data_IF_312509259398
#
_entry.id   IF_312509259398
#
_cell.length_a   1.000
_cell.length_b   1.000
_cell.length_c   1.000
_cell.angle_alpha   90.00
_cell.angle_beta   90.00
_cell.angle_gamma   90.00
#
_symmetry.space_group_name_H-M   'P 1'
#
loop_
_entity.id
_entity.type
_entity.pdbx_description
1 polymer ?
#
# COMPACT_ATOMS: atom_id res chain seq x y z
N UNK A 1 -12.43 -69.46 -32.78
CA UNK A 1 -11.69 -68.50 -31.25
C UNK A 1 -11.89 -67.08 -31.61
N UNK A 2 -12.64 -66.61 -31.35
CA UNK A 2 -13.36 -64.83 -31.25
C UNK A 2 -12.49 -64.23 -30.24
N UNK A 3 -11.54 -63.61 -29.69
CA UNK A 3 -10.29 -62.67 -28.74
C UNK A 3 -11.39 -61.38 -28.60
N UNK A 4 -12.88 -60.69 -28.02
CA UNK A 4 -12.99 -59.52 -27.73
C UNK A 4 -11.62 -58.52 -26.98
N UNK A 5 -11.48 -57.95 -27.53
CA UNK A 5 -10.49 -57.12 -26.33
C UNK A 5 -11.61 -56.13 -26.12
N UNK A 6 -11.77 -55.94 -24.80
CA UNK A 6 -12.40 -54.89 -24.15
C UNK A 6 -11.46 -53.81 -23.82
N UNK A 7 -11.61 -52.44 -24.67
CA UNK A 7 -10.64 -51.26 -24.19
C UNK A 7 -11.54 -50.90 -23.26
N UNK A 8 -10.54 -50.98 -22.02
CA UNK A 8 -11.05 -49.96 -21.15
C UNK A 8 -10.82 -48.75 -21.23
N UNK A 9 -11.93 -47.76 -21.51
CA UNK A 9 -11.88 -46.47 -21.36
C UNK A 9 -11.17 -46.18 -19.93
N UNK A 10 -10.21 -45.55 -19.63
CA UNK A 10 -9.90 -45.15 -18.16
C UNK A 10 -10.02 -43.63 -18.38
N UNK A 11 -11.12 -43.30 -17.76
CA UNK A 11 -11.74 -42.14 -17.18
C UNK A 11 -10.59 -41.79 -15.90
N UNK A 12 -9.70 -40.93 -17.00
CA UNK A 12 -8.92 -39.61 -15.80
C UNK A 12 -9.73 -39.38 -15.51
N UNK A 13 -10.10 -38.96 -13.84
CA UNK A 13 -10.31 -38.00 -13.43
C UNK A 13 -9.79 -36.68 -13.88
N UNK A 14 -10.33 -35.74 -14.45
CA UNK A 14 -9.55 -34.19 -14.59
C UNK A 14 -10.40 -33.55 -12.94
N UNK A 15 -9.27 -33.65 -12.31
CA UNK A 15 -9.20 -32.74 -10.86
C UNK A 15 -9.88 -31.87 -11.68
N UNK A 16 -11.13 -31.36 -10.97
CA UNK A 16 -12.22 -30.13 -11.78
C UNK A 16 -10.75 -28.61 -11.77
N UNK A 17 -10.16 -28.31 -12.42
CA UNK A 17 -9.98 -26.88 -13.00
C UNK A 17 -10.76 -25.88 -12.20
N UNK A 18 -9.74 -24.80 -11.46
CA UNK A 18 -10.76 -24.40 -10.22
C UNK A 18 -10.99 -23.25 -11.39
N UNK A 19 -12.81 -22.89 -11.11
CA UNK A 19 -13.21 -21.98 -11.54
C UNK A 19 -14.22 -21.14 -11.06
N UNK A 20 -14.35 -19.96 -11.31
CA UNK A 20 -15.52 -18.77 -10.48
C UNK A 20 -15.05 -17.32 -10.61
N UNK A 21 -15.35 -16.53 -9.58
CA UNK A 21 -15.08 -15.19 -9.94
C UNK A 21 -14.89 -14.72 -8.54
N UNK A 22 -14.21 -13.52 -8.75
CA UNK A 22 -13.20 -12.72 -7.56
C UNK A 22 -13.87 -11.26 -7.75
N UNK A 23 -14.79 -10.88 -6.76
CA UNK A 23 -15.21 -9.25 -7.60
C UNK A 23 -14.43 -8.64 -6.25
N UNK A 24 -13.70 -7.23 -6.80
CA UNK A 24 -12.85 -6.72 -5.63
C UNK A 24 -13.15 -5.15 -6.16
N UNK A 25 -13.23 -4.07 -5.33
CA UNK A 25 -13.24 -2.60 -5.09
C UNK A 25 -12.55 -2.21 -4.02
N UNK A 26 -12.06 -0.83 -4.45
CA UNK A 26 -11.33 -0.29 -3.28
C UNK A 26 -10.51 1.07 -3.09
N UNK A 27 -9.74 1.38 -3.21
CA UNK A 27 -8.39 1.63 -3.08
C UNK A 27 -7.89 1.75 -4.20
N UNK A 28 -7.86 3.45 -5.00
CA UNK A 28 -6.79 3.59 -6.35
C UNK A 28 -5.19 3.12 -5.54
N UNK A 29 -4.87 3.43 -4.56
CA UNK A 29 -3.36 3.14 -4.22
C UNK A 29 -3.28 1.97 -3.84
N UNK A 30 -4.15 1.05 -3.89
CA UNK A 30 -3.60 -0.45 -3.99
C UNK A 30 -3.97 -1.09 -5.16
N UNK A 31 -4.97 -0.57 -5.71
CA UNK A 31 -5.57 -0.85 -7.12
C UNK A 31 -4.26 -1.32 -7.94
N UNK A 32 -2.77 -0.97 -8.10
CA UNK A 32 -2.01 -1.65 -8.66
C UNK A 32 -1.02 -2.98 -8.58
N UNK A 33 -1.09 -3.02 -7.09
CA UNK A 33 -0.75 -4.50 -6.92
C UNK A 33 -1.60 -5.29 -6.66
N UNK A 34 -2.93 -4.96 -6.79
CA UNK A 34 -4.45 -6.38 -6.57
C UNK A 34 -4.11 -6.48 -8.39
N UNK A 35 -4.29 -5.32 -8.97
CA UNK A 35 -4.50 -5.94 -10.38
C UNK A 35 -2.86 -6.43 -11.32
N UNK A 36 -1.85 -6.12 -10.97
CA UNK A 36 -0.89 -6.66 -11.06
C UNK A 36 -1.13 -8.65 -10.15
N UNK A 37 -1.46 -8.75 -9.21
CA UNK A 37 -1.75 -10.47 -8.61
C UNK A 37 -2.65 -10.78 -9.29
N UNK A 38 -4.19 -10.09 -9.80
CA UNK A 38 -5.10 -10.61 -10.83
C UNK A 38 -4.79 -11.12 -11.82
N UNK A 39 -3.53 -10.56 -12.42
CA UNK A 39 -3.21 -10.88 -14.07
C UNK A 39 -2.46 -12.05 -13.79
N UNK A 40 -1.42 -12.50 -12.81
CA UNK A 40 -0.42 -13.29 -12.77
C UNK A 40 -1.32 -14.63 -11.93
N UNK A 41 -2.41 -14.44 -11.31
CA UNK A 41 -3.52 -15.48 -11.08
C UNK A 41 -4.42 -15.93 -12.22
N UNK A 42 -4.95 -14.98 -13.06
CA UNK A 42 -5.77 -15.57 -14.27
C UNK A 42 -4.76 -16.36 -15.32
N UNK A 43 -3.19 -15.59 -15.36
CA UNK A 43 -2.02 -16.88 -16.08
C UNK A 43 -2.49 -18.03 -15.28
N UNK A 44 -2.14 -18.30 -14.14
CA UNK A 44 -1.94 -19.22 -13.65
C UNK A 44 -3.47 -20.57 -13.55
N UNK A 45 -4.86 -19.82 -13.38
CA UNK A 45 -5.88 -20.13 -13.24
C UNK A 45 -6.77 -19.41 -14.50
N UNK A 46 -6.95 -19.80 -15.42
CA UNK A 46 -7.70 -19.22 -16.70
C UNK A 46 -9.00 -19.21 -16.60
N UNK A 47 -9.17 -20.05 -15.47
CA UNK A 47 -11.13 -20.61 -15.44
C UNK A 47 -11.89 -19.56 -14.21
N UNK A 48 -10.80 -18.95 -13.33
CA UNK A 48 -11.29 -17.74 -12.96
C UNK A 48 -11.07 -16.52 -13.60
N UNK A 49 -12.00 -15.85 -12.56
CA UNK A 49 -12.33 -14.43 -13.65
C UNK A 49 -12.10 -13.41 -11.87
N UNK A 50 -11.22 -12.26 -12.38
CA UNK A 50 -10.94 -11.91 -11.21
C UNK A 50 -10.99 -9.81 -11.79
N UNK A 51 -11.94 -9.49 -11.10
CA UNK A 51 -12.44 -8.24 -11.57
C UNK A 51 -12.53 -6.87 -10.57
N UNK A 52 -11.11 -5.94 -10.85
CA UNK A 52 -10.97 -4.72 -9.75
C UNK A 52 -11.59 -3.97 -9.93
N UNK A 53 -12.13 -3.21 -9.24
CA UNK A 53 -13.18 -1.83 -9.55
C UNK A 53 -12.09 -0.85 -8.61
N UNK A 54 -12.20 0.72 -8.97
CA UNK A 54 -11.95 1.25 -8.04
C UNK A 54 -12.97 2.45 -7.76
N UNK A 55 -13.15 2.92 -6.36
CA UNK A 55 -13.91 3.36 -5.79
C UNK A 55 -13.47 4.47 -4.42
N UNK A 56 -12.18 4.13 -4.41
CA UNK A 56 -11.80 4.51 -3.20
C UNK A 56 -11.94 3.93 -2.22
N UNK A 57 -10.79 3.90 -1.00
CA UNK A 57 -10.98 3.18 0.22
C UNK A 57 -12.71 3.12 1.03
N UNK A 58 -13.24 4.23 1.40
CA UNK A 58 -14.83 4.47 1.45
C UNK A 58 -15.61 4.28 1.25
N UNK A 59 -15.16 4.39 -0.46
CA UNK A 59 -16.25 3.45 -0.97
C UNK A 59 -16.34 2.44 -1.75
N UNK A 60 -15.28 1.64 -1.40
CA UNK A 60 -15.21 0.10 -1.54
C UNK A 60 -15.67 -0.52 -0.25
N UNK A 61 -15.39 0.00 0.94
CA UNK A 61 -16.16 -0.43 2.69
C UNK A 61 -17.69 -0.35 2.43
N UNK A 62 -17.88 0.80 1.46
CA UNK A 62 -19.73 0.42 1.26
C UNK A 62 -20.02 -0.15 0.63
N UNK A 63 -19.78 -0.80 -0.45
CA UNK A 63 -19.65 -1.81 -1.16
C UNK A 63 -19.44 -3.05 -0.68
N UNK A 64 -18.37 -3.48 0.31
CA UNK A 64 -18.00 -4.62 0.79
C UNK A 64 -19.45 -4.69 1.91
N UNK A 65 -19.66 -3.74 3.15
CA UNK A 65 -20.69 -4.36 3.86
C UNK A 65 -21.92 -4.15 3.49
N UNK A 66 -22.66 -4.00 2.23
CA UNK A 66 -23.39 -4.13 1.35
C UNK A 66 -23.23 -6.01 0.96
N UNK A 67 -22.25 -6.53 1.14
CA UNK A 67 -21.84 -8.22 0.54
C UNK A 67 -21.84 -7.32 -1.21
N UNK A 68 -21.51 -6.69 -1.73
CA UNK A 68 -21.47 -6.08 -3.36
C UNK A 68 -20.14 -6.99 -3.40
N UNK A 69 -18.84 -6.80 -2.83
CA UNK A 69 -17.52 -7.27 -3.38
C UNK A 69 -17.26 -8.39 -2.17
N UNK A 70 -16.40 -9.23 -2.99
CA UNK A 70 -15.61 -10.44 -2.17
C UNK A 70 -14.34 -10.39 -0.83
N UNK A 71 -13.68 -8.73 -1.82
CA UNK A 71 -12.35 -8.11 -1.29
C UNK A 71 -12.83 -6.70 -1.04
N UNK A 72 -12.64 -5.80 -0.31
CA UNK A 72 -12.07 -4.74 -0.56
C UNK A 72 -10.83 -3.73 -0.53
N UNK A 73 -10.10 -3.51 -1.38
CA UNK A 73 -9.01 -2.57 -1.09
C UNK A 73 -8.66 -1.23 -0.46
N UNK A 74 -7.97 -1.41 0.40
CA UNK A 74 -7.99 -0.42 1.59
C UNK A 74 -6.61 0.23 1.32
N UNK A 75 -6.65 1.61 1.52
CA UNK A 75 -5.13 1.80 2.28
C UNK A 75 -5.15 2.91 3.37
N UNK A 76 -5.55 2.21 4.29
CA UNK A 76 -5.61 2.36 5.92
C UNK A 76 -6.88 1.14 6.60
N UNK A 77 -6.34 0.81 7.57
CA UNK A 77 -7.24 0.56 8.58
C UNK A 77 -8.80 1.02 8.71
N UNK A 78 -9.63 -0.33 8.64
CA UNK A 78 -11.21 0.36 8.64
C UNK A 78 -11.54 1.29 9.71
N UNK A 79 -12.38 2.10 9.92
CA UNK A 79 -12.87 3.06 10.42
C UNK A 79 -14.23 2.50 11.62
N UNK A 80 -14.17 2.68 12.92
CA UNK A 80 -15.30 2.37 13.38
C UNK A 80 -16.48 2.27 13.27
N UNK A 81 -16.81 3.61 11.98
CA UNK A 81 -18.56 3.35 11.63
C UNK A 81 -18.76 2.35 10.23
N UNK A 82 -17.51 2.60 9.69
CA UNK A 82 -17.57 0.97 8.84
C UNK A 82 -17.42 -0.27 9.52
N UNK A 83 -16.80 -0.57 10.33
CA UNK A 83 -16.94 -1.77 11.37
C UNK A 83 -17.76 -1.92 11.93
N UNK A 84 -18.92 -0.86 12.55
CA UNK A 84 -19.93 -1.25 12.98
C UNK A 84 -20.91 -1.55 11.94
N UNK A 85 -21.18 -0.97 10.78
CA UNK A 85 -21.90 -1.06 9.51
C UNK A 85 -21.54 -2.53 9.09
N UNK A 86 -20.37 -2.94 8.93
CA UNK A 86 -19.94 -4.15 8.40
C UNK A 86 -20.83 -5.14 9.99
N UNK A 87 -20.65 -4.93 10.83
CA UNK A 87 -21.40 -5.92 12.26
C UNK A 87 -22.95 -5.84 12.45
N UNK A 88 -23.65 -4.68 11.66
CA UNK A 88 -24.93 -4.31 11.70
C UNK A 88 -24.86 -5.40 10.33
N UNK A 89 -24.81 -5.60 9.22
CA UNK A 89 -25.19 -5.94 8.11
C UNK A 89 -24.71 -7.61 8.25
N UNK A 90 -24.00 -7.93 9.09
CA UNK A 90 -23.69 -9.31 9.37
C UNK A 90 -22.73 -9.87 8.42
N UNK A 91 -21.45 -9.12 7.81
CA UNK A 91 -20.46 -8.74 7.47
C UNK A 91 -19.34 -9.10 8.42
N UNK A 92 -18.86 -10.78 8.47
CA UNK A 92 -17.69 -10.25 8.98
C UNK A 92 -15.97 -10.69 7.87
N UNK A 93 -15.03 -10.07 8.61
CA UNK A 93 -14.04 -9.83 7.25
C UNK A 93 -12.94 -10.20 8.22
N UNK A 94 -11.90 -10.73 6.97
CA UNK A 94 -10.07 -10.83 7.17
C UNK A 94 -9.38 -9.62 6.97
N UNK A 95 -8.88 -8.41 7.59
CA UNK A 95 -7.63 -7.94 7.18
C UNK A 95 -6.72 -8.23 7.36
N UNK A 96 -6.24 -7.90 5.89
CA UNK A 96 -4.72 -8.51 5.53
C UNK A 96 -3.61 -7.54 5.31
N UNK A 97 -2.73 -7.39 6.34
CA UNK A 97 -1.67 -6.73 5.06
C UNK A 97 -0.79 -6.84 3.98
N UNK A 98 -0.89 -6.02 3.01
CA UNK A 98 -0.49 -6.89 1.76
C UNK A 98 0.86 -5.84 1.00
N UNK A 99 1.27 -4.56 1.41
CA UNK A 99 2.58 -3.88 1.23
C UNK A 99 2.54 -2.63 2.16
N UNK A 100 3.77 -1.53 1.97
CA UNK A 100 3.75 -1.00 2.73
C UNK A 100 3.75 0.43 1.55
N UNK A 101 2.88 1.57 1.44
CA UNK A 101 3.07 2.59 0.38
C UNK A 101 3.77 3.47 0.93
N UNK A 102 5.07 3.70 0.42
CA UNK A 102 5.90 4.36 0.97
C UNK A 102 6.59 5.99 -0.06
N UNK A 103 6.58 6.93 0.38
CA UNK A 103 6.92 8.08 0.04
C UNK A 103 8.45 8.52 -0.21
N UNK A 104 9.51 8.64 -0.71
CA UNK A 104 10.48 9.07 -0.49
C UNK A 104 10.43 10.74 -1.23
N UNK A 105 11.03 11.86 -0.39
CA UNK A 105 11.24 13.45 -0.46
C UNK A 105 12.88 13.36 -1.56
N UNK A 106 13.14 13.72 -2.52
CA UNK A 106 14.26 13.81 -3.11
C UNK A 106 14.52 14.93 -3.56
N UNK A 107 15.89 15.13 -3.76
CA UNK A 107 16.30 16.52 -4.21
C UNK A 107 17.25 16.17 -5.50
N UNK A 108 18.08 16.56 -6.37
CA UNK A 108 19.25 16.72 -7.00
C UNK A 108 20.39 16.38 -6.15
N UNK A 109 21.46 15.40 -6.66
CA UNK A 109 22.51 15.09 -5.96
C UNK A 109 23.59 16.48 -5.53
N UNK A 110 23.16 17.20 -6.61
CA UNK A 110 23.91 18.33 -5.91
C UNK A 110 23.18 19.72 -5.18
N UNK A 111 22.57 19.08 -4.99
CA UNK A 111 21.68 20.08 -3.45
C UNK A 111 22.64 19.21 -2.26
N UNK A 112 23.70 20.07 -1.61
CA UNK A 112 24.25 19.99 -0.70
C UNK A 112 24.24 20.93 0.75
N UNK A 113 22.81 21.52 0.61
CA UNK A 113 22.31 22.00 1.94
C UNK A 113 20.81 21.61 2.57
N UNK A 114 20.14 20.53 1.43
CA UNK A 114 18.92 20.17 2.65
C UNK A 114 19.67 18.45 2.98
N UNK A 115 19.70 18.34 3.99
CA UNK A 115 19.70 17.05 4.57
C UNK A 115 18.39 16.12 5.34
N UNK A 116 17.71 17.39 5.97
CA UNK A 116 16.42 16.76 6.85
C UNK A 116 15.33 18.25 6.42
N UNK A 117 14.25 17.64 6.58
CA UNK A 117 13.26 18.80 6.29
C UNK A 117 12.17 17.93 7.68
N UNK A 118 11.78 18.58 8.16
CA UNK A 118 10.17 18.35 9.02
C UNK A 118 8.91 18.74 8.36
N UNK A 119 8.21 17.66 8.31
CA UNK A 119 6.54 17.39 8.44
C UNK A 119 6.14 18.59 8.23
N UNK A 120 6.43 20.35 9.08
CA UNK A 120 5.55 21.46 9.32
C UNK A 120 6.73 21.89 8.27
N UNK A 121 7.59 22.17 7.47
CA UNK A 121 8.63 22.68 6.54
C UNK A 121 7.88 22.18 5.35
N UNK A 122 7.53 20.84 4.93
CA UNK A 122 7.00 20.13 3.84
C UNK A 122 5.43 20.84 4.17
N UNK A 123 4.72 20.71 4.81
CA UNK A 123 3.48 21.09 5.09
C UNK A 123 3.16 22.67 4.21
N UNK A 124 4.31 23.32 4.96
CA UNK A 124 3.89 24.60 4.29
C UNK A 124 4.59 25.03 2.84
N UNK A 125 5.74 23.90 2.64
CA UNK A 125 6.17 23.81 0.95
C UNK A 125 5.05 24.08 0.24
N UNK A 126 4.22 22.83 0.55
CA UNK A 126 3.12 22.07 -0.28
C UNK A 126 1.60 22.29 -0.41
N UNK A 127 0.96 23.16 0.61
CA UNK A 127 -0.06 23.54 1.30
C UNK A 127 -1.17 24.13 0.55
N UNK A 128 -2.11 24.54 0.21
CA UNK A 128 -2.75 25.39 -0.77
C UNK A 128 -2.24 26.96 -0.76
N UNK A 129 -2.14 27.60 -1.60
CA UNK A 129 -2.02 28.72 -1.68
C UNK A 129 -0.56 29.21 -1.30
N UNK A 130 0.60 28.40 -0.72
CA UNK A 130 2.06 28.36 -0.77
C UNK A 130 1.94 29.25 -1.51
N UNK A 131 3.46 30.49 -0.57
CA UNK A 131 3.95 31.54 -1.39
C UNK A 131 5.75 30.97 -1.40
N UNK A 132 5.70 29.76 -0.57
CA UNK A 132 7.27 29.41 -0.76
C UNK A 132 7.80 29.45 -2.09
N UNK A 133 8.98 29.79 -2.68
CA UNK A 133 8.96 30.01 -4.19
C UNK A 133 10.79 29.98 -4.27
N UNK A 134 11.86 29.87 -2.92
CA UNK A 134 13.34 29.65 -3.01
C UNK A 134 13.52 29.39 -1.57
N UNK A 135 14.81 28.18 -1.16
CA UNK A 135 15.16 27.28 -0.51
C UNK A 135 15.34 28.10 0.99
N UNK A 136 15.58 29.77 0.93
CA UNK A 136 15.92 30.32 1.53
C UNK A 136 14.54 31.02 2.29
N UNK A 137 13.44 30.91 2.21
CA UNK A 137 11.91 30.99 2.71
C UNK A 137 11.88 29.74 3.61
N UNK A 138 12.22 28.38 2.79
CA UNK A 138 11.94 27.39 4.28
C UNK A 138 12.58 27.38 5.29
N UNK A 139 14.00 27.34 5.28
CA UNK A 139 14.74 27.52 6.35
C UNK A 139 15.87 28.59 5.65
N UNK A 140 15.98 30.08 6.67
CA UNK A 140 17.14 30.85 6.71
C UNK A 140 18.44 30.50 6.20
N UNK A 141 18.85 29.48 6.83
CA UNK A 141 20.13 28.85 6.62
C UNK A 141 20.51 28.33 5.31
N UNK A 142 19.15 28.16 4.62
CA UNK A 142 19.49 27.75 3.23
C UNK A 142 19.90 28.94 2.12
N UNK A 143 20.25 28.60 0.66
CA UNK A 143 20.88 29.68 0.24
C UNK A 143 19.38 30.33 -0.51
N UNK A 144 19.69 31.18 -1.23
CA UNK A 144 18.76 32.14 -1.93
C UNK A 144 18.61 31.72 -3.45
N UNK A 145 18.15 30.30 -3.71
CA UNK A 145 18.46 29.48 -4.58
C UNK A 145 16.29 29.36 -4.90
N UNK A 146 16.42 29.41 -6.25
CA UNK A 146 14.57 29.04 -6.80
C UNK A 146 13.98 27.46 -6.20
N UNK A 147 13.20 27.38 -5.71
CA UNK A 147 12.46 26.04 -4.93
C UNK A 147 11.69 25.59 -6.20
N UNK A 148 12.14 24.75 -7.12
CA UNK A 148 11.42 24.27 -8.51
C UNK A 148 10.42 22.57 -7.83
N UNK A 149 9.31 22.61 -7.91
CA UNK A 149 8.63 21.18 -7.22
C UNK A 149 8.24 20.63 -8.20
N UNK A 150 8.33 19.34 -7.83
CA UNK A 150 7.94 18.16 -8.71
C UNK A 150 7.34 17.25 -7.94
N UNK A 151 6.18 16.84 -8.90
CA UNK A 151 5.92 15.53 -7.67
C UNK A 151 4.84 14.64 -8.62
N UNK A 152 4.24 13.59 -8.15
CA UNK A 152 3.06 12.96 -8.87
C UNK A 152 1.83 13.62 -9.06
N UNK A 153 0.88 13.54 -10.40
CA UNK A 153 -0.07 14.17 -10.74
C UNK A 153 -1.27 13.72 -10.04
N UNK A 154 -2.51 14.53 -10.10
CA UNK A 154 -3.56 14.62 -9.15
C UNK A 154 -4.18 13.15 -9.54
N UNK A 155 -3.66 12.41 -10.61
CA UNK A 155 -5.14 10.64 -9.93
C UNK A 155 -3.94 10.04 -9.49
N UNK A 156 -2.71 10.31 -9.36
CA UNK A 156 -2.10 9.51 -8.54
C UNK A 156 -2.00 9.38 -7.03
N UNK A 157 -2.27 7.30 -6.94
CA UNK A 157 -2.50 7.45 -4.96
C UNK A 157 -1.73 8.20 -4.14
N UNK A 158 -0.14 8.21 -5.10
CA UNK A 158 1.06 8.70 -4.24
C UNK A 158 0.56 10.26 -4.15
N UNK A 159 0.21 11.08 -5.21
CA UNK A 159 -0.78 12.08 -4.80
C UNK A 159 -1.31 12.84 -3.49
N UNK A 160 -2.47 11.61 -3.72
CA UNK A 160 -3.81 11.62 -2.46
C UNK A 160 -2.42 11.40 -1.03
N UNK A 161 -1.88 10.53 -0.71
CA UNK A 161 -1.56 9.73 0.29
C UNK A 161 -0.67 10.90 0.67
N UNK A 162 0.13 11.74 0.12
CA UNK A 162 1.66 12.86 0.29
C UNK A 162 0.24 14.04 0.75
N UNK A 163 -0.48 14.13 0.17
CA UNK A 163 -1.25 15.54 0.33
C UNK A 163 -2.09 15.23 1.88
N UNK A 164 -2.71 13.92 2.15
CA UNK A 164 -3.12 13.69 3.35
C UNK A 164 -2.34 13.75 4.62
N UNK A 165 -0.67 12.88 4.48
CA UNK A 165 0.12 12.65 5.18
C UNK A 165 0.62 14.35 5.69
N UNK A 166 0.67 15.06 4.55
CA UNK A 166 1.72 16.07 4.67
C UNK A 166 1.06 17.47 4.84
N UNK A 167 -0.23 17.59 4.25
CA UNK A 167 -1.03 18.74 4.31
C UNK A 167 -2.30 18.24 5.14
N UNK A 168 -2.95 17.27 5.46
CA UNK A 168 -4.11 17.11 6.22
C UNK A 168 -4.68 16.44 5.94
N UNK A 169 -5.29 16.82 4.00
CA UNK A 169 -6.75 16.59 3.56
C UNK A 169 -5.96 16.18 2.07
N UNK A 170 -6.45 14.91 1.44
CA UNK A 170 -6.57 14.54 0.19
C UNK A 170 -6.75 15.43 -0.68
N UNK A 171 -5.61 15.58 -1.67
CA UNK A 171 -6.16 16.59 -2.79
C UNK A 171 -5.78 17.78 -2.65
N UNK A 172 -5.45 18.12 -1.40
CA UNK A 172 -4.90 19.79 -1.06
C UNK A 172 -4.03 20.13 -0.95
N UNK A 173 -3.20 20.79 -1.99
CA UNK A 173 -1.61 21.19 -2.67
C UNK A 173 -2.14 22.82 -2.97
N UNK A 174 -1.00 23.29 -3.18
CA UNK A 174 -0.42 24.10 -4.21
C UNK A 174 -0.78 23.11 -6.20
N UNK A 175 -0.77 24.50 -6.70
CA UNK A 175 -0.71 24.20 -7.72
C UNK A 175 0.50 23.96 -8.87
N UNK A 176 1.33 25.31 -8.34
CA UNK A 176 2.19 25.64 -9.14
C UNK A 176 3.56 24.61 -9.08
N UNK A 177 3.16 23.47 -9.39
CA UNK A 177 4.55 22.69 -9.31
C UNK A 177 4.53 21.63 -10.39
N UNK A 178 5.25 20.98 -10.98
CA UNK A 178 5.29 20.10 -12.27
C UNK A 178 4.86 18.88 -12.05
N UNK A 179 3.80 18.46 -12.72
CA UNK A 179 2.88 17.44 -11.85
C UNK A 179 3.21 16.14 -13.05
N UNK A 180 3.28 15.28 -12.59
CA UNK A 180 3.23 13.99 -13.70
C UNK A 180 2.62 12.64 -13.06
N UNK A 181 1.87 11.72 -13.66
CA UNK A 181 1.44 10.41 -13.72
C UNK A 181 3.05 9.15 -13.89
N UNK A 182 3.48 9.55 -14.87
CA UNK A 182 4.99 8.97 -14.70
C UNK A 182 6.71 9.77 -14.01
N UNK A 183 6.38 8.98 -13.31
CA UNK A 183 7.30 8.82 -11.80
C UNK A 183 8.84 8.85 -12.59
N UNK A 184 9.07 8.13 -13.94
CA UNK A 184 10.06 8.52 -14.36
C UNK A 184 10.05 9.86 -15.35
N UNK A 185 9.37 10.51 -15.56
CA UNK A 185 9.53 11.85 -15.68
C UNK A 185 10.17 12.44 -14.42
N UNK A 186 9.30 12.71 -13.23
CA UNK A 186 10.04 13.25 -12.03
C UNK A 186 11.18 13.16 -11.26
N UNK A 187 11.59 11.79 -12.02
CA UNK A 187 13.29 11.25 -11.52
C UNK A 187 14.06 11.78 -12.54
N UNK A 188 13.89 12.53 -13.87
CA UNK A 188 14.50 13.12 -14.70
C UNK A 188 14.49 14.65 -14.15
N UNK A 189 12.97 14.89 -13.77
CA UNK A 189 13.02 16.48 -13.65
C UNK A 189 13.60 16.71 -12.41
N UNK A 190 13.68 16.09 -11.27
CA UNK A 190 14.48 16.30 -10.30
C UNK A 190 16.20 16.09 -10.31
N UNK A 191 16.47 15.18 -11.10
CA UNK A 191 17.79 14.59 -11.22
C UNK A 191 18.30 15.93 -12.31
N UNK A 192 17.92 16.74 -12.79
CA UNK A 192 17.99 17.75 -14.35
C UNK A 192 18.24 18.79 -13.25
N UNK A 193 17.90 19.00 -12.37
CA UNK A 193 17.48 20.34 -11.64
C UNK A 193 18.41 21.13 -10.69
N UNK A 194 19.53 21.16 -10.00
CA UNK A 194 19.91 21.56 -8.53
C UNK A 194 19.20 22.21 -7.56
N UNK A 195 17.76 22.85 -8.20
CA UNK A 195 17.27 23.36 -7.39
C UNK A 195 15.77 22.83 -6.95
N UNK A 196 15.59 21.64 -7.38
CA UNK A 196 14.42 20.59 -7.24
C UNK A 196 14.34 20.12 -5.86
N UNK A 197 12.66 20.04 -5.68
CA UNK A 197 12.34 19.49 -4.37
C UNK A 197 11.51 18.58 -5.18
N UNK A 198 11.31 16.98 -4.81
CA UNK A 198 10.46 16.17 -5.15
C UNK A 198 9.97 14.95 -4.34
N UNK A 199 8.63 14.26 -4.60
CA UNK A 199 7.80 13.31 -3.79
C UNK A 199 7.87 12.41 -4.93
N UNK A 200 8.06 10.96 -4.68
CA UNK A 200 7.99 9.99 -5.76
C UNK A 200 7.54 8.38 -4.45
N UNK A 201 6.53 7.91 -5.15
CA UNK A 201 6.94 6.47 -4.81
C UNK A 201 8.26 6.01 -4.00
N UNK A 202 8.37 5.64 -3.22
CA UNK A 202 10.21 4.88 -2.48
C UNK A 202 10.41 4.19 -3.03
N UNK A 203 10.33 2.75 -4.13
CA UNK A 203 10.75 2.46 -4.79
C UNK A 203 11.54 2.75 -6.26
N UNK A 204 10.84 3.95 -6.73
CA UNK A 204 11.28 4.43 -8.08
C UNK A 204 12.58 5.21 -7.48
N UNK A 205 12.77 5.74 -5.97
CA UNK A 205 14.04 6.38 -5.60
C UNK A 205 15.06 5.27 -5.34
N UNK A 206 14.55 4.28 -4.88
CA UNK A 206 15.75 3.13 -4.62
C UNK A 206 16.28 2.26 -6.06
N UNK A 207 15.51 2.64 -7.10
CA UNK A 207 16.05 2.35 -8.46
C UNK A 207 17.02 3.44 -9.15
N UNK A 208 17.12 4.78 -8.53
CA UNK A 208 17.67 5.73 -8.78
C UNK A 208 18.14 6.19 -7.89
N UNK A 209 18.57 5.69 -7.21
CA UNK A 209 19.42 6.28 -5.94
C UNK A 209 21.03 6.97 -6.77
N UNK A 210 21.45 6.35 -7.53
CA UNK A 210 22.59 7.04 -8.24
C UNK A 210 22.45 8.62 -8.79
N UNK A 211 20.80 8.89 -9.03
CA UNK A 211 20.57 10.00 -9.67
C UNK A 211 20.26 11.05 -9.07
N UNK A 212 19.24 10.59 -7.64
CA UNK A 212 18.70 11.09 -6.30
C UNK A 212 19.23 10.92 -5.23
N UNK A 213 18.88 11.99 -4.45
CA UNK A 213 19.46 12.11 -3.28
C UNK A 213 18.14 12.47 -2.44
N UNK A 214 17.90 11.34 -1.69
CA UNK A 214 17.08 11.17 -0.61
C UNK A 214 16.97 12.43 0.96
N UNK A 215 15.77 13.17 0.92
CA UNK A 215 16.03 13.86 2.12
C UNK A 215 15.24 12.95 3.05
N UNK A 216 15.74 13.35 4.73
CA UNK A 216 15.11 12.76 5.61
C UNK A 216 14.14 13.55 6.39
N UNK A 217 13.07 12.37 6.90
CA UNK A 217 12.19 13.63 7.20
C UNK A 217 12.49 13.28 9.23
N UNK A 218 11.91 14.50 9.38
CA UNK A 218 11.40 14.69 11.34
C UNK A 218 10.27 14.44 11.31
N UNK A 219 10.00 14.07 11.93
CA UNK A 219 7.87 14.38 12.01
C UNK A 219 7.40 14.57 13.43
N UNK A 220 8.80 14.81 14.11
CA UNK A 220 8.56 15.51 15.14
C UNK A 220 8.17 14.67 16.50
N UNK A 221 7.70 13.25 16.69
CA UNK A 221 7.30 12.13 17.74
C UNK A 221 8.50 11.22 17.92
N UNK A 222 8.95 11.73 18.93
CA UNK A 222 9.93 10.27 19.51
C UNK A 222 9.92 9.35 19.65
N UNK A 223 8.13 8.75 19.37
CA UNK A 223 7.51 7.24 20.21
C UNK A 223 7.82 6.57 19.19
N UNK A 224 8.24 6.70 17.63
CA UNK A 224 8.21 6.09 16.16
C UNK A 224 10.04 6.79 15.72
N UNK A 225 10.45 6.88 16.22
CA UNK A 225 11.96 7.57 15.94
C UNK A 225 11.92 9.07 16.38
N UNK A 226 13.60 9.35 17.20
CA UNK A 226 14.31 10.95 17.12
C UNK A 226 14.26 11.40 15.47
N UNK A 227 14.45 12.77 15.35
CA UNK A 227 14.75 13.26 14.46
C UNK A 227 14.48 12.80 12.68
N UNK A 228 15.73 13.68 12.22
CA UNK A 228 15.40 13.12 10.71
C UNK A 228 15.70 11.84 10.14
N UNK A 229 14.62 11.00 9.54
CA UNK A 229 14.68 9.64 9.67
C UNK A 229 14.96 9.35 7.73
N UNK A 230 15.55 8.54 7.58
CA UNK A 230 15.49 8.61 5.50
C UNK A 230 14.63 7.50 5.77
N UNK A 231 14.30 7.82 4.24
CA UNK A 231 13.35 6.51 3.59
C UNK A 231 14.31 5.17 3.13
N UNK A 232 13.79 4.18 3.37
CA UNK A 232 14.14 2.92 2.85
C UNK A 232 13.42 1.59 3.52
N UNK A 233 12.87 0.76 3.14
CA UNK A 233 12.41 -0.49 3.55
C UNK A 233 12.62 -1.06 4.19
N UNK A 234 13.91 -0.64 5.30
CA UNK A 234 13.83 -0.80 6.56
C UNK A 234 13.16 0.22 7.89
N UNK A 235 13.55 1.21 7.37
CA UNK A 235 12.64 2.50 8.36
C UNK A 235 10.89 2.37 7.88
N UNK A 236 10.57 2.18 6.90
CA UNK A 236 9.50 1.67 6.70
C UNK A 236 8.95 0.60 7.52
N UNK A 237 9.57 -0.47 7.06
CA UNK A 237 8.74 -1.64 7.92
C UNK A 237 8.91 -2.03 9.02
N UNK A 238 9.81 -1.20 10.20
CA UNK A 238 9.97 -0.75 11.60
C UNK A 238 9.06 -0.02 12.11
N UNK A 239 8.43 1.07 10.86
CA UNK A 239 7.63 2.39 11.50
C UNK A 239 8.38 3.37 11.93
N UNK A 240 9.21 3.81 11.73
CA UNK A 240 10.30 4.71 11.66
C UNK A 240 10.31 5.78 10.81
N UNK A 241 9.73 5.46 9.93
CA UNK A 241 9.92 6.24 8.74
C UNK A 241 8.47 6.78 8.46
N UNK A 242 8.19 7.96 9.12
CA UNK A 242 6.59 8.51 9.20
C UNK A 242 6.70 10.23 9.11
N UNK A 243 5.39 10.75 8.70
CA UNK A 243 4.01 10.08 8.06
C UNK A 243 3.94 9.13 6.95
N UNK A 244 5.37 9.29 5.91
CA UNK A 244 5.42 9.44 4.91
C UNK A 244 5.09 7.39 4.14
N UNK A 245 4.93 6.88 5.30
CA UNK A 245 4.94 5.33 4.84
C UNK A 245 3.42 4.77 5.78
N UNK A 246 2.70 3.87 5.57
CA UNK A 246 1.64 3.41 5.62
C UNK A 246 1.34 2.01 5.24
N UNK A 247 0.78 1.35 6.14
CA UNK A 247 0.78 -0.12 5.25
C UNK A 247 -0.62 -0.15 4.63
N UNK A 248 -0.40 -0.88 3.80
CA UNK A 248 -1.92 -0.98 2.88
C UNK A 248 -2.30 -2.58 2.95
N UNK A 249 -3.86 -2.70 2.61
CA UNK A 249 -4.34 -3.94 3.15
C UNK A 249 -5.73 -4.26 2.11
N UNK A 250 -6.00 -5.42 1.67
CA UNK A 250 -7.13 -6.52 1.63
C UNK A 250 -7.85 -6.56 2.88
N UNK A 251 -9.06 -6.73 2.62
CA UNK A 251 -10.26 -7.16 3.53
C UNK A 251 -11.28 -7.80 2.63
N UNK A 252 -11.47 -9.38 3.17
CA UNK A 252 -11.46 -10.07 2.54
C UNK A 252 -12.97 -10.15 3.29
N UNK A 253 -14.05 -10.73 2.37
CA UNK A 253 -15.40 -11.48 3.37
C UNK A 253 -14.85 -12.89 4.14
N UNK A 254 -15.15 -12.71 4.98
CA UNK A 254 -14.81 -14.26 5.99
C UNK A 254 -15.88 -15.25 5.43
N UNK A 255 -17.34 -15.22 4.87
CA UNK A 255 -18.35 -16.73 4.06
C UNK A 255 -17.95 -16.18 2.63
N UNK A 256 -16.95 -15.42 1.66
CA UNK A 256 -16.44 -15.66 0.55
C UNK A 256 -15.02 -16.34 0.64
N UNK A 257 -14.57 -16.10 1.96
CA UNK A 257 -13.84 -16.82 1.76
C UNK A 257 -13.45 -18.23 2.21
N UNK A 258 -14.24 -18.75 1.92
CA UNK A 258 -14.41 -20.17 1.70
C UNK A 258 -15.07 -20.52 -0.25
N UNK A 259 -14.74 -19.64 -0.67
CA UNK A 259 -15.21 -19.93 -2.24
C UNK A 259 -13.45 -20.43 -2.41
N UNK A 260 -13.40 -21.43 -3.36
CA UNK A 260 -12.09 -22.01 -3.91
C UNK A 260 -11.85 -20.88 -4.21
N UNK A 261 -12.39 -20.15 -5.24
CA UNK A 261 -12.05 -19.37 -6.29
C UNK A 261 -11.12 -17.83 -5.54
N UNK A 262 -11.73 -17.30 -4.26
CA UNK A 262 -11.50 -16.22 -3.86
C UNK A 262 -10.27 -16.79 -2.42
N UNK A 263 -10.39 -17.76 -2.01
CA UNK A 263 -9.33 -18.76 -0.87
C UNK A 263 -7.68 -19.06 -2.21
N UNK A 264 -8.40 -19.77 -3.20
CA UNK A 264 -6.98 -19.56 -3.89
C UNK A 264 -6.27 -18.06 -4.55
N UNK A 265 -7.27 -17.25 -4.94
CA UNK A 265 -6.81 -16.09 -4.92
C UNK A 265 -6.43 -15.34 -4.18
N UNK A 266 -6.78 -15.53 -2.74
CA UNK A 266 -5.90 -14.58 -1.33
C UNK A 266 -4.73 -15.05 -1.21
N UNK A 267 -4.24 -16.44 -1.22
CA UNK A 267 -3.12 -17.48 -0.79
C UNK A 267 -2.39 -17.00 -2.05
N UNK A 268 -2.67 -16.58 -3.06
CA UNK A 268 -2.16 -16.90 -4.07
C UNK A 268 -1.06 -14.78 -3.98
N UNK A 269 -2.34 -14.42 -3.76
CA UNK A 269 -1.98 -12.60 -3.23
C UNK A 269 -0.88 -12.55 -2.38
N UNK A 270 -0.59 -13.17 -1.25
CA UNK A 270 -0.07 -13.44 -0.23
C UNK A 270 1.23 -14.04 -0.49
N UNK A 271 1.22 -14.90 -1.10
CA UNK A 271 2.87 -15.80 -1.52
C UNK A 271 3.18 -14.89 -2.71
N UNK A 272 2.66 -13.81 -3.79
CA UNK A 272 3.10 -13.36 -4.68
C UNK A 272 3.36 -11.81 -4.68
N UNK A 273 2.90 -11.01 -3.72
CA UNK A 273 3.05 -9.83 -3.21
C UNK A 273 4.28 -9.61 -2.63
N UNK A 274 5.28 -10.23 -1.99
CA UNK A 274 6.60 -9.45 -1.90
C UNK A 274 7.62 -9.77 -3.26
N UNK A 275 7.06 -10.28 -4.06
CA UNK A 275 7.71 -10.24 -5.62
C UNK A 275 7.38 -8.98 -6.46
N UNK A 276 5.80 -8.97 -6.19
CA UNK A 276 5.05 -7.96 -7.19
C UNK A 276 4.99 -6.86 -6.46
N UNK A 277 5.04 -6.41 -5.30
CA UNK A 277 4.74 -4.86 -4.54
C UNK A 277 6.07 -4.00 -5.05
N UNK A 278 7.40 -4.17 -5.34
CA UNK A 278 8.09 -3.63 -5.65
C UNK A 278 8.26 -3.19 -7.35
N UNK A 279 7.61 -4.03 -7.90
CA UNK A 279 7.02 -3.99 -9.64
C UNK A 279 5.92 -2.77 -9.50
N UNK A 280 5.51 -2.82 -8.90
CA UNK A 280 4.61 -1.49 -8.83
C UNK A 280 5.00 -0.26 -8.06
N UNK A 281 5.82 -0.15 -7.80
CA UNK A 281 6.20 1.25 -6.42
C UNK A 281 6.09 0.70 -4.70
N UNK A 282 5.60 0.01 -4.34
CA UNK A 282 5.54 -0.19 -3.18
C UNK A 282 6.84 -1.16 -2.55
N UNK A 283 6.79 -1.32 -0.73
CA UNK A 283 7.48 -1.79 -0.17
C UNK A 283 6.74 -2.98 0.01
N UNK A 284 7.78 -4.28 -0.15
CA UNK A 284 7.04 -5.31 0.51
C UNK A 284 7.23 -5.19 2.29
N UNK A 285 6.08 -6.04 2.72
CA UNK A 285 5.84 -6.46 3.85
C UNK A 285 7.23 -7.34 4.13
N UNK A 286 7.96 -7.97 5.64
CA UNK A 286 8.93 -8.56 5.74
C UNK A 286 8.15 -10.50 5.30
N UNK A 287 9.34 -11.21 5.33
CA UNK A 287 9.19 -13.05 5.04
C UNK A 287 7.78 -13.40 6.04
N UNK A 288 8.02 -13.01 7.83
CA UNK A 288 7.36 -13.14 8.98
C UNK A 288 5.98 -12.67 8.43
N UNK A 289 5.60 -10.97 8.29
CA UNK A 289 4.51 -10.85 8.43
C UNK A 289 3.55 -11.55 7.02
N UNK A 290 4.21 -11.92 6.08
CA UNK A 290 3.53 -12.80 4.77
C UNK A 290 2.91 -13.71 5.51
N UNK A 291 3.94 -14.62 6.46
CA UNK A 291 3.66 -15.74 7.00
C UNK A 291 2.69 -16.06 7.66
N UNK A 292 2.71 -14.65 8.40
CA UNK A 292 1.61 -15.01 9.95
C UNK A 292 -0.04 -13.90 9.31
N UNK A 293 0.46 -13.42 8.02
CA UNK A 293 -1.09 -12.92 7.44
C UNK A 293 -1.60 -14.12 6.59
N UNK A 294 -1.40 -14.68 6.35
CA UNK A 294 -1.25 -16.31 5.59
C UNK A 294 -1.97 -17.29 6.63
N UNK A 295 -1.48 -17.23 7.92
CA UNK A 295 -1.89 -18.32 8.78
C UNK A 295 -3.40 -17.30 9.06
N UNK A 296 -3.17 -16.16 9.74
CA UNK A 296 -4.55 -15.40 10.11
C UNK A 296 -5.51 -16.12 8.97
N UNK A 297 -5.45 -15.95 7.52
CA UNK A 297 -6.42 -15.98 6.41
C UNK A 297 -6.67 -17.68 6.67
N UNK A 298 -5.87 -18.41 6.59
CA UNK A 298 -5.91 -20.08 6.43
C UNK A 298 -6.73 -20.20 8.05
N UNK A 299 -6.76 -19.69 9.24
CA UNK A 299 -7.17 -20.08 10.05
C UNK A 299 -8.93 -19.13 10.34
N UNK A 300 -8.69 -18.32 9.33
CA UNK A 300 -10.25 -17.51 9.46
C UNK A 300 -10.46 -16.00 10.17
N UNK A 301 -9.48 -16.26 10.74
CA UNK A 301 -9.19 -15.12 12.30
C UNK A 301 -9.62 -13.82 11.18
N UNK A 302 -10.72 -13.24 12.13
CA UNK A 302 -11.88 -12.76 11.79
C UNK A 302 -11.19 -10.91 12.37
N UNK A 303 -12.23 -9.71 12.23
CA UNK A 303 -11.64 -8.86 12.54
C UNK A 303 -10.27 -7.86 11.71
N UNK A 304 -10.40 -6.87 12.66
CA UNK A 304 -8.76 -6.05 12.73
C UNK A 304 -7.63 -6.38 13.24
N UNK A 305 -6.36 -5.96 12.90
CA UNK A 305 -5.46 -6.31 13.55
C UNK A 305 -4.98 -4.95 14.31
N UNK A 306 -6.00 -4.03 14.16
CA UNK A 306 -5.84 -2.68 15.18
C UNK A 306 -6.98 -2.11 15.85
N UNK A 307 -7.80 -3.54 16.13
CA UNK A 307 -8.69 -3.62 16.83
C UNK A 307 -9.77 -2.75 16.48
N UNK A 308 -10.28 -2.28 15.30
CA UNK A 308 -11.05 -1.62 14.40
C UNK A 308 -10.95 0.24 15.48
N UNK A 309 -9.53 0.30 15.88
CA UNK A 309 -9.36 1.76 16.30
C UNK A 309 -8.68 2.62 14.63
N UNK A 310 -8.76 2.26 13.78
CA UNK A 310 -7.97 2.47 12.53
C UNK A 310 -6.37 2.95 12.96
N UNK A 311 -6.37 3.61 12.15
CA UNK A 311 -4.68 3.66 11.73
C UNK A 311 -4.02 4.40 13.25
N UNK A 312 -2.74 3.52 13.21
CA UNK A 312 -1.99 4.13 14.84
C UNK A 312 -0.15 4.33 14.27
N UNK A 313 -0.28 5.05 14.57
CA UNK A 313 1.26 5.78 13.71
C UNK A 313 2.53 5.15 14.79
N UNK A 314 3.32 4.72 13.70
CA UNK A 314 4.48 3.86 14.42
C UNK A 314 4.46 2.56 14.86
N UNK A 315 3.61 1.93 14.43
CA UNK A 315 2.85 0.42 14.89
C UNK A 315 3.56 -0.46 13.75
N UNK A 316 4.41 -1.51 14.23
CA UNK A 316 4.68 -2.38 13.15
C UNK A 316 3.70 -3.58 13.02
N UNK A 317 3.30 -3.46 11.41
CA UNK A 317 2.01 -4.75 11.32
C UNK A 317 2.72 -6.24 11.80
N UNK A 318 4.14 -6.42 11.48
CA UNK A 318 4.32 -7.73 12.04
C UNK A 318 4.31 -8.16 13.69
N UNK A 319 4.57 -6.46 14.74
CA UNK A 319 4.30 -7.02 15.66
C UNK A 319 2.63 -6.92 16.03
N UNK A 320 1.57 -6.73 15.53
CA UNK A 320 0.55 -6.63 15.66
C UNK A 320 0.19 -8.20 15.09
N UNK A 321 0.52 -8.56 14.16
CA UNK A 321 -0.32 -9.99 13.83
C UNK A 321 0.95 -11.38 15.02
N UNK A 322 1.67 -10.84 15.16
CA UNK A 322 2.70 -12.10 16.62
C UNK A 322 1.38 -12.23 17.73
N UNK A 323 1.07 -10.73 18.08
CA UNK A 323 0.11 -10.37 19.18
C UNK A 323 -0.81 -10.97 18.73
N UNK A 324 -1.37 -11.08 17.87
CA UNK A 324 -3.14 -11.50 17.74
C UNK A 324 -2.81 -13.28 17.89
N UNK A 325 -1.94 -13.45 16.83
CA UNK A 325 -1.60 -14.79 17.48
C UNK A 325 -1.26 -15.93 18.54
N UNK A 326 -0.37 -15.27 19.51
CA UNK A 326 -0.10 -15.33 20.59
C UNK A 326 -1.39 -15.10 21.40
N UNK A 327 -2.34 -14.29 21.41
CA UNK A 327 -3.28 -14.22 21.80
C UNK A 327 -4.55 -15.38 21.60
N UNK A 328 -4.31 -16.00 20.25
CA UNK A 328 -5.48 -17.53 19.85
C UNK A 328 -4.97 -18.59 20.53
N UNK A 329 -3.44 -18.56 20.81
CA UNK A 329 -3.19 -19.50 20.94
C UNK A 329 -3.11 -20.00 22.56
N UNK A 330 -3.16 -19.21 23.15
CA UNK A 330 -3.37 -18.83 24.78
C UNK A 330 -4.64 -19.04 24.81
N UNK A 331 -6.05 -19.35 24.30
CA UNK A 331 -7.55 -19.11 23.95
C UNK A 331 -7.27 -20.65 23.99
N UNK A 332 -6.51 -21.26 23.23
CA UNK A 332 -7.09 -22.57 23.00
C UNK A 332 -6.44 -23.91 23.99
N UNK A 333 -5.87 -23.31 25.21
CA UNK A 333 -5.55 -24.34 26.52
C UNK A 333 -7.20 -23.91 27.18
#
# INVERSE_FOLDING_TARGET
LLVLLLAGCGRGQQEGQLSGAVHIDGSSTVYPLTEAVAEEFMKQYPGVRVTVGISGTGGGFSKFVRKETDINDASRPIRPVEDSLARQNGVEYIELPVAYDGIAIVVNPQNDWVECLTVEELRRIWEPNSTITRWNQVRPSFPDRPLNLYGAGTDSGTYDYFTAAIVGEEHASRSDFTASEDDNVLVQGVSGDPNALGFIPLAYYEENMDKLKAVAIDDGNPDNGEGCILPSPETVNNGTYQPLSRPIFIYVNAERANDPAVEAFVEFYLQHAAALAPEVGYVPLTAEAYELALERFRNRVTGSIFGGEGSQVGVRVVDLLRLERQSTEGTAE
#
